data_IF_231045165653
#
_entry.id   IF_231045165653
#
_cell.length_a   1.000
_cell.length_b   1.000
_cell.length_c   1.000
_cell.angle_alpha   90.00
_cell.angle_beta   90.00
_cell.angle_gamma   90.00
#
_symmetry.space_group_name_H-M   'P 1'
#
loop_
_entity.id
_entity.type
_entity.pdbx_description
1 polymer ?
#
# COMPACT_ATOMS: atom_id res chain seq x y z
N UNK A 1 -16.75 -23.20 -6.22
CA UNK A 1 -15.86 -22.79 -6.45
C UNK A 1 -15.00 -22.15 -5.54
N UNK A 2 -13.57 -23.18 -6.16
CA UNK A 2 -12.45 -22.96 -4.50
C UNK A 2 -11.20 -22.07 -5.50
N UNK A 3 -10.53 -21.17 -5.24
CA UNK A 3 -8.85 -20.92 -5.39
C UNK A 3 -8.44 -20.87 -4.38
N UNK A 4 -6.69 -21.20 -5.31
CA UNK A 4 -6.10 -21.18 -4.05
C UNK A 4 -5.02 -20.17 -4.24
N UNK A 5 -5.05 -18.83 -3.13
CA UNK A 5 -4.17 -17.63 -3.04
C UNK A 5 -2.78 -17.65 -2.88
N UNK A 6 -2.59 -18.92 -1.33
CA UNK A 6 -1.58 -19.69 -1.26
C UNK A 6 -1.54 -20.92 -1.15
N UNK A 7 -0.31 -21.61 -0.31
CA UNK A 7 0.02 -22.75 0.07
C UNK A 7 -1.37 -22.78 1.09
N UNK A 8 -1.44 -21.49 2.06
CA UNK A 8 -2.64 -21.28 3.49
C UNK A 8 -3.24 -20.66 3.04
N UNK A 9 -4.11 -19.68 1.87
CA UNK A 9 -4.84 -19.22 1.73
C UNK A 9 -5.81 -19.71 0.80
N UNK A 10 -7.20 -20.26 0.76
CA UNK A 10 -8.60 -20.58 0.16
C UNK A 10 -9.61 -19.86 0.13
N UNK A 11 -9.61 -19.44 -1.23
CA UNK A 11 -11.20 -19.05 -0.78
C UNK A 11 -12.26 -19.66 -1.84
N UNK A 12 -13.32 -19.77 -0.76
CA UNK A 12 -14.56 -20.93 -1.31
C UNK A 12 -15.95 -19.96 -1.11
N UNK A 13 -16.76 -20.48 -1.34
CA UNK A 13 -17.92 -20.40 -1.52
C UNK A 13 -18.74 -20.78 1.01
N UNK A 14 -17.77 -21.45 1.02
CA UNK A 14 -18.01 -21.79 2.50
C UNK A 14 -16.66 -21.57 3.47
N UNK A 15 -15.49 -20.45 3.35
CA UNK A 15 -14.68 -20.17 3.59
C UNK A 15 -14.92 -18.31 4.39
N UNK A 16 -14.37 -18.24 4.91
CA UNK A 16 -14.83 -17.22 5.71
C UNK A 16 -14.16 -16.07 4.97
N UNK A 17 -14.92 -14.86 4.81
CA UNK A 17 -13.98 -13.83 4.24
C UNK A 17 -12.62 -13.39 4.44
N UNK A 18 -11.62 -12.88 3.74
CA UNK A 18 -10.33 -12.85 3.35
C UNK A 18 -10.12 -11.24 4.01
N UNK A 19 -9.41 -10.53 4.92
CA UNK A 19 -9.25 -9.66 5.73
C UNK A 19 -7.92 -8.73 4.82
N UNK A 20 -8.28 -7.95 4.04
CA UNK A 20 -6.92 -7.16 3.21
C UNK A 20 -6.89 -5.95 3.98
N UNK A 21 -5.72 -5.66 4.76
CA UNK A 21 -5.52 -4.29 5.26
C UNK A 21 -4.77 -3.25 4.27
N UNK A 22 -5.81 -2.56 3.67
CA UNK A 22 -5.05 -1.69 2.76
C UNK A 22 -3.94 -0.80 3.56
N UNK A 23 -2.99 -0.52 3.46
CA UNK A 23 -1.66 0.55 4.05
C UNK A 23 -1.19 1.55 3.59
N UNK A 24 -1.65 1.47 2.82
CA UNK A 24 -1.47 2.84 1.76
C UNK A 24 -0.17 3.58 1.86
N UNK A 25 -0.67 4.96 1.93
CA UNK A 25 0.92 6.03 1.80
C UNK A 25 0.91 6.21 3.46
N UNK A 26 0.75 5.56 4.46
CA UNK A 26 0.40 5.88 5.60
C UNK A 26 1.97 5.98 6.39
N UNK A 27 2.88 5.41 5.91
CA UNK A 27 4.28 5.59 5.94
C UNK A 27 5.23 6.46 6.00
N UNK A 28 4.27 7.84 4.94
CA UNK A 28 4.65 8.74 4.73
C UNK A 28 6.36 9.39 4.68
N UNK A 29 6.71 8.50 3.23
CA UNK A 29 8.22 7.96 3.05
C UNK A 29 9.05 7.51 3.92
N UNK A 30 8.69 6.85 4.62
CA UNK A 30 9.41 6.01 5.94
C UNK A 30 9.38 4.56 5.41
N UNK A 31 10.06 4.25 5.11
CA UNK A 31 10.43 2.39 5.04
C UNK A 31 10.70 1.71 6.45
N UNK A 32 10.87 2.20 7.19
CA UNK A 32 10.72 1.34 8.78
C UNK A 32 9.65 1.47 9.17
N UNK A 33 8.62 2.77 8.73
CA UNK A 33 7.21 2.26 8.91
C UNK A 33 6.08 1.92 8.56
N UNK A 34 6.38 1.65 6.91
CA UNK A 34 5.94 1.00 5.58
C UNK A 34 6.30 -0.29 5.68
N UNK A 35 7.32 -0.84 6.76
CA UNK A 35 7.39 -2.49 6.85
C UNK A 35 6.68 -2.85 8.66
N UNK A 36 6.60 -1.98 9.22
CA UNK A 36 5.86 -2.06 10.85
C UNK A 36 4.29 -2.09 10.19
N UNK A 37 3.79 -1.26 9.33
CA UNK A 37 2.60 -1.52 8.94
C UNK A 37 1.88 -2.59 8.87
N UNK A 38 3.25 -3.22 7.89
CA UNK A 38 2.81 -4.62 7.28
C UNK A 38 3.05 -5.95 8.59
N UNK A 39 3.45 -5.36 9.55
CA UNK A 39 3.58 -5.98 11.04
C UNK A 39 2.37 -6.06 11.71
N UNK A 40 1.96 -5.16 11.77
CA UNK A 40 0.76 -4.34 12.78
C UNK A 40 -0.55 -4.77 11.57
N UNK A 41 -0.74 -5.20 10.94
CA UNK A 41 -2.02 -5.40 9.80
C UNK A 41 -2.25 -7.03 10.30
N UNK A 42 -0.59 -7.84 9.89
CA UNK A 42 -0.24 -9.05 10.47
C UNK A 42 -1.19 -9.56 11.98
N UNK A 43 -0.24 -8.88 12.74
CA UNK A 43 -1.15 -8.89 14.29
C UNK A 43 -2.53 -8.55 14.61
N UNK A 44 -2.63 -7.53 13.76
CA UNK A 44 -4.28 -7.62 14.04
C UNK A 44 -5.88 -8.22 13.30
N UNK A 45 -5.08 -9.27 12.45
CA UNK A 45 -5.75 -10.09 11.98
C UNK A 45 -6.10 -10.22 10.55
N UNK A 46 -5.27 -9.40 9.94
CA UNK A 46 -5.35 -9.40 8.86
C UNK A 46 -4.50 -10.64 7.99
N UNK A 47 -5.26 -11.09 7.28
CA UNK A 47 -4.98 -12.31 5.97
C UNK A 47 -4.14 -11.98 5.03
N UNK A 48 -4.02 -10.41 4.48
CA UNK A 48 -3.46 -10.01 3.23
C UNK A 48 -3.02 -8.48 3.57
N UNK A 49 -1.88 -7.93 3.06
CA UNK A 49 -1.85 -6.59 3.05
C UNK A 49 -1.65 -5.67 1.62
N UNK A 50 -2.50 -4.98 1.71
CA UNK A 50 -2.68 -4.15 0.31
C UNK A 50 -1.62 -3.36 0.31
N UNK A 51 -0.24 -2.84 -0.56
CA UNK A 51 0.46 -1.43 -0.60
C UNK A 51 0.14 -0.73 -2.03
N UNK A 52 0.24 0.72 -1.52
CA UNK A 52 -0.58 1.14 -3.41
C UNK A 52 1.04 1.98 -3.36
N UNK A 53 1.55 1.78 -5.04
CA UNK A 53 2.52 1.73 -5.70
C UNK A 53 2.03 3.00 -6.72
N UNK A 54 2.78 4.47 -6.34
CA UNK A 54 2.10 5.21 -7.93
C UNK A 54 3.49 5.84 -7.88
N UNK A 55 3.20 6.37 -9.55
CA UNK A 55 4.25 8.32 -9.80
C UNK A 55 3.14 9.12 -9.37
N UNK A 56 3.20 10.23 -8.59
CA UNK A 56 2.88 11.30 -8.66
C UNK A 56 2.07 12.00 -9.87
N UNK A 57 3.00 12.13 -10.75
CA UNK A 57 2.34 12.36 -11.77
C UNK A 57 1.20 11.55 -12.25
N UNK A 58 1.16 10.35 -12.45
CA UNK A 58 0.11 9.42 -12.90
C UNK A 58 -1.24 9.55 -12.12
N UNK A 59 -1.15 10.00 -10.48
CA UNK A 59 -2.47 10.43 -10.45
C UNK A 59 -2.79 12.10 -9.65
N UNK A 60 -2.21 12.57 -10.16
CA UNK A 60 -2.33 14.30 -9.65
C UNK A 60 -1.45 15.07 -10.90
N UNK A 61 -2.29 15.92 -10.93
CA UNK A 61 -1.28 17.28 -11.93
C UNK A 61 -0.36 18.10 -11.39
N UNK A 62 0.70 18.10 -12.05
CA UNK A 62 1.61 19.16 -11.13
C UNK A 62 1.08 20.65 -12.31
N UNK A 63 0.67 21.67 -11.20
CA UNK A 63 0.27 22.65 -11.66
C UNK A 63 1.04 23.64 -11.58
N UNK A 64 2.29 23.92 -11.25
CA UNK A 64 3.55 24.66 -11.23
C UNK A 64 3.00 26.00 -11.89
N UNK A 65 2.33 25.95 -12.69
CA UNK A 65 1.67 27.44 -13.70
C UNK A 65 0.59 27.77 -13.22
N UNK A 66 0.18 27.15 -12.94
CA UNK A 66 -1.45 27.71 -11.90
C UNK A 66 -1.80 28.47 -11.04
N UNK A 67 -1.88 29.55 -11.32
CA UNK A 67 -1.96 30.53 -9.13
C UNK A 67 -3.43 30.79 -8.64
N UNK A 68 -3.85 29.21 -8.85
CA UNK A 68 -5.74 29.41 -8.46
C UNK A 68 -5.93 28.55 -7.75
N UNK A 69 -5.54 27.52 -7.70
CA UNK A 69 -5.85 26.27 -7.10
C UNK A 69 -4.96 25.27 -5.72
N UNK A 70 -5.08 25.97 -4.77
CA UNK A 70 -3.91 26.04 -3.80
C UNK A 70 -3.79 24.58 -3.52
N UNK A 71 -5.17 23.71 -3.14
CA UNK A 71 -5.39 22.40 -3.15
C UNK A 71 -4.87 21.15 -3.74
N UNK A 72 -4.72 21.65 -5.57
CA UNK A 72 -4.05 20.44 -6.38
C UNK A 72 -2.26 20.75 -6.44
N UNK A 73 -2.04 21.73 -5.97
CA UNK A 73 -0.01 21.92 -5.76
C UNK A 73 -0.37 21.16 -4.76
N UNK A 74 -0.91 21.39 -3.44
CA UNK A 74 -0.30 20.52 -2.37
C UNK A 74 -0.36 19.11 -2.42
N UNK A 75 -1.50 18.63 -3.08
CA UNK A 75 -1.78 17.01 -3.68
C UNK A 75 -0.69 16.32 -4.28
N UNK A 76 0.00 16.90 -5.23
CA UNK A 76 1.15 16.46 -5.83
C UNK A 76 2.15 16.47 -5.07
N UNK A 77 2.65 17.63 -4.35
CA UNK A 77 3.70 17.83 -3.41
C UNK A 77 3.74 16.33 -2.70
N UNK A 78 2.35 16.20 -2.12
CA UNK A 78 2.42 15.05 -1.00
C UNK A 78 2.24 13.73 -1.48
N UNK A 79 1.91 13.59 -2.35
CA UNK A 79 1.86 12.32 -3.52
C UNK A 79 3.66 11.71 -3.62
N UNK A 80 4.21 13.01 -4.10
CA UNK A 80 5.88 12.72 -4.55
C UNK A 80 6.53 12.33 -3.18
N UNK A 81 6.12 13.07 -1.75
CA UNK A 81 6.58 12.97 -0.30
C UNK A 81 6.36 11.06 -0.08
N UNK A 82 4.64 10.83 -0.35
CA UNK A 82 4.71 10.06 0.21
C UNK A 82 4.47 8.37 -0.38
N UNK A 83 4.83 8.71 -1.37
CA UNK A 83 4.71 7.45 -2.88
C UNK A 83 5.44 6.25 -2.07
N UNK A 84 5.06 5.03 -2.85
CA UNK A 84 5.68 3.59 -2.16
C UNK A 84 6.97 3.70 -3.24
N UNK A 85 7.69 3.53 -2.74
CA UNK A 85 9.09 3.55 -3.89
C UNK A 85 9.08 1.67 -4.56
N UNK A 86 9.00 1.92 -5.85
CA UNK A 86 9.07 0.41 -6.65
C UNK A 86 10.04 -0.65 -5.40
N UNK A 87 11.39 0.59 -5.68
CA UNK A 87 12.35 -0.30 -4.83
C UNK A 87 11.86 -1.45 -4.12
N UNK A 88 10.79 -0.58 -2.72
CA UNK A 88 10.82 -1.10 -1.36
C UNK A 88 9.98 -2.79 -1.95
N UNK A 89 9.40 -2.86 -3.25
CA UNK A 89 8.30 -4.41 -3.23
C UNK A 89 9.30 -5.54 -2.67
N UNK A 90 10.71 -5.68 -3.40
CA UNK A 90 11.35 -6.86 -2.87
C UNK A 90 11.52 -7.37 -1.14
N UNK A 91 11.18 -5.89 -0.31
CA UNK A 91 11.85 -6.23 0.76
C UNK A 91 10.44 -6.09 1.60
N UNK A 92 9.28 -6.03 0.91
CA UNK A 92 7.65 -5.98 1.44
C UNK A 92 7.55 -6.96 1.52
N UNK A 93 7.52 -8.00 0.23
CA UNK A 93 7.24 -9.21 -0.35
C UNK A 93 8.31 -10.05 1.33
N UNK A 94 9.54 -10.18 1.16
CA UNK A 94 10.81 -10.74 1.90
C UNK A 94 10.11 -10.85 3.15
N UNK A 95 9.73 -9.34 3.62
CA UNK A 95 9.12 -8.83 4.76
C UNK A 95 7.80 -9.77 5.89
N UNK A 96 7.18 -9.77 4.62
CA UNK A 96 5.83 -10.62 4.56
C UNK A 96 5.80 -11.82 4.79
N UNK A 97 6.73 -12.81 3.73
CA UNK A 97 7.02 -13.98 3.92
C UNK A 97 7.59 -14.65 5.03
N UNK A 98 8.46 -13.97 6.10
CA UNK A 98 9.02 -14.10 7.13
C UNK A 98 7.99 -14.31 8.40
N UNK A 99 7.17 -13.12 8.27
CA UNK A 99 6.30 -13.05 9.45
C UNK A 99 4.78 -12.95 9.55
#
# INVERSE_FOLDING_TARGET
MKLKLTDKLLISEKSRPLVVAEISANHCGIKKRFLKHILIAKKSGADLVKIQTYEEKDISINLKNLNKNYNLKNNYRIYKKTKTPFSWHKDAFKFAKKN
#
